data_IF_792756694343
#
_entry.id   IF_792756694343
#
_cell.length_a   1.000
_cell.length_b   1.000
_cell.length_c   1.000
_cell.angle_alpha   90.00
_cell.angle_beta   90.00
_cell.angle_gamma   90.00
#
_symmetry.space_group_name_H-M   'P 1'
#
loop_
_entity.id
_entity.type
_entity.pdbx_description
1 polymer ?
#
# COMPACT_ATOMS: atom_id res chain seq x y z
N UNK A 1 -8.72 4.43 -20.24
CA UNK A 1 -9.61 4.56 -18.75
C UNK A 1 -9.15 3.88 -17.91
N UNK A 2 -8.20 3.68 -16.86
CA UNK A 2 -8.05 3.20 -16.00
C UNK A 2 -8.95 3.74 -15.17
N UNK A 3 -9.40 2.21 -14.38
CA UNK A 3 -10.61 2.59 -13.43
C UNK A 3 -9.35 2.81 -11.92
N UNK A 4 -9.29 4.28 -11.73
CA UNK A 4 -8.51 4.87 -10.72
C UNK A 4 -9.25 3.62 -9.15
N UNK A 5 -8.52 2.75 -9.31
CA UNK A 5 -8.94 1.60 -8.07
C UNK A 5 -9.01 2.60 -6.39
N UNK A 6 -10.33 2.23 -6.11
CA UNK A 6 -11.18 2.62 -5.28
C UNK A 6 -9.94 3.03 -3.96
N UNK A 7 -9.79 3.92 -3.27
CA UNK A 7 -8.79 3.76 -2.16
C UNK A 7 -9.65 3.14 -1.00
N UNK A 8 -8.44 1.47 -0.47
CA UNK A 8 -8.97 0.75 0.51
C UNK A 8 -8.56 1.36 1.59
N UNK A 9 -7.72 2.29 1.61
CA UNK A 9 -7.31 2.63 2.48
C UNK A 9 -7.90 3.46 3.67
N UNK A 10 -9.38 3.28 3.59
CA UNK A 10 -9.81 4.52 4.82
C UNK A 10 -10.55 3.61 5.98
N UNK A 11 -10.00 2.82 6.18
CA UNK A 11 -10.83 1.78 7.27
C UNK A 11 -9.76 0.78 7.77
N UNK A 12 -8.56 0.69 7.57
CA UNK A 12 -7.35 -0.43 7.94
C UNK A 12 -7.34 -0.10 9.69
N UNK A 13 -7.45 -0.77 10.39
CA UNK A 13 -6.78 -0.64 12.03
C UNK A 13 -5.31 -0.66 11.99
N UNK A 14 -4.53 0.37 12.78
CA UNK A 14 -3.38 0.30 13.13
C UNK A 14 -2.78 -1.11 14.04
N UNK A 15 -3.49 -1.81 14.33
CA UNK A 15 -3.87 -2.60 15.36
C UNK A 15 -3.82 -4.75 14.55
N UNK A 16 -3.43 -5.11 15.28
CA UNK A 16 -3.50 -6.75 14.97
C UNK A 16 -5.49 -6.78 15.79
N UNK A 17 -6.26 -6.93 15.05
CA UNK A 17 -7.60 -8.16 15.24
C UNK A 17 -7.60 -8.87 14.99
N UNK A 18 -7.98 -10.06 16.19
CA UNK A 18 -8.25 -11.15 15.86
C UNK A 18 -9.46 -11.60 15.04
N UNK A 19 -9.38 -12.46 14.28
CA UNK A 19 -10.30 -12.67 13.71
C UNK A 19 -11.13 -14.62 13.49
N UNK A 20 -12.47 -14.57 13.76
CA UNK A 20 -12.56 -15.94 14.09
C UNK A 20 -12.30 -16.92 12.23
N UNK A 21 -11.90 -18.05 12.83
CA UNK A 21 -10.93 -19.00 11.83
C UNK A 21 -12.39 -20.05 11.44
N UNK A 22 -13.40 -20.20 11.71
CA UNK A 22 -14.34 -20.56 10.86
C UNK A 22 -15.58 -19.71 9.72
N UNK A 23 -14.92 -18.43 10.45
CA UNK A 23 -15.89 -17.86 8.98
C UNK A 23 -14.37 -17.27 7.78
N UNK A 24 -13.08 -17.58 8.24
CA UNK A 24 -11.85 -17.69 7.12
C UNK A 24 -11.85 -19.64 6.46
N UNK A 25 -12.14 -20.17 7.39
CA UNK A 25 -12.12 -21.61 6.92
C UNK A 25 -13.20 -21.90 6.08
N UNK A 26 -14.66 -21.06 6.38
CA UNK A 26 -16.06 -21.55 5.71
C UNK A 26 -15.23 -20.91 4.05
N UNK A 27 -14.75 -20.57 3.91
CA UNK A 27 -14.47 -19.89 2.27
C UNK A 27 -13.73 -21.03 1.63
N UNK A 28 -13.25 -21.98 1.82
CA UNK A 28 -12.07 -23.10 1.26
C UNK A 28 -12.23 -24.38 2.33
N UNK A 29 -12.74 -24.62 3.02
CA UNK A 29 -12.78 -25.73 3.58
C UNK A 29 -11.74 -25.96 4.64
N UNK A 30 -10.62 -25.17 4.52
CA UNK A 30 -9.21 -25.41 5.01
C UNK A 30 -8.61 -23.86 5.57
N UNK A 31 -8.32 -24.13 6.64
CA UNK A 31 -7.90 -22.65 7.57
C UNK A 31 -6.59 -22.88 6.50
N UNK A 32 -5.55 -23.75 6.77
CA UNK A 32 -4.09 -23.37 6.22
C UNK A 32 -3.99 -23.18 4.78
N UNK A 33 -5.16 -23.38 4.01
CA UNK A 33 -5.21 -23.09 2.15
C UNK A 33 -5.69 -21.65 2.36
N UNK A 34 -6.97 -21.12 3.24
CA UNK A 34 -7.25 -19.47 3.22
C UNK A 34 -6.15 -19.06 4.09
N UNK A 35 -4.96 -19.25 5.05
CA UNK A 35 -4.51 -18.19 5.21
C UNK A 35 -3.48 -17.95 3.98
N UNK A 36 -2.93 -19.28 3.52
CA UNK A 36 -1.94 -19.48 2.27
C UNK A 36 -2.37 -18.58 1.13
N UNK A 37 -3.63 -18.31 0.72
CA UNK A 37 -4.33 -17.52 -0.05
C UNK A 37 -4.12 -16.06 0.55
N UNK A 38 -4.27 -15.74 1.50
CA UNK A 38 -4.64 -14.37 2.11
C UNK A 38 -2.90 -13.81 2.04
N UNK A 39 -2.25 -14.73 2.19
CA UNK A 39 -0.84 -14.03 2.06
C UNK A 39 -0.25 -14.05 0.32
N UNK A 40 -1.02 -15.10 0.19
CA UNK A 40 -0.58 -14.68 -1.51
C UNK A 40 -1.40 -13.19 -2.11
N UNK A 41 -2.37 -13.01 -1.80
CA UNK A 41 -3.09 -11.77 -1.97
C UNK A 41 -2.45 -10.16 -1.33
N UNK A 42 -1.88 -10.48 0.23
CA UNK A 42 -1.05 -9.60 0.38
C UNK A 42 -0.08 -9.45 -0.05
N UNK A 43 0.99 -9.88 -0.37
CA UNK A 43 1.73 -9.81 -1.63
C UNK A 43 1.51 -9.26 -2.94
N UNK A 44 0.66 -8.95 -3.34
CA UNK A 44 -0.12 -8.84 -4.46
C UNK A 44 -0.40 -7.30 -4.41
N UNK A 45 -1.15 -6.87 -2.88
CA UNK A 45 -1.33 -5.64 -2.60
C UNK A 45 -0.35 -4.59 -2.42
N UNK A 46 1.32 -5.55 -1.44
CA UNK A 46 2.37 -4.55 -1.83
C UNK A 46 2.74 -4.35 -2.58
N UNK A 47 2.68 -5.10 -3.82
CA UNK A 47 3.86 -4.77 -4.75
C UNK A 47 3.10 -3.79 -5.38
N UNK A 48 1.45 -4.13 -5.62
CA UNK A 48 1.07 -2.40 -6.19
C UNK A 48 1.24 -0.86 -5.44
N UNK A 49 1.15 -1.30 -4.26
CA UNK A 49 1.03 -0.30 -3.47
C UNK A 49 2.54 0.32 -3.72
N UNK A 50 3.75 -0.53 -3.62
CA UNK A 50 4.78 0.15 -4.08
C UNK A 50 5.15 0.61 -5.29
N UNK A 51 4.73 -0.09 -6.17
CA UNK A 51 4.43 0.36 -7.47
C UNK A 51 3.94 1.66 -7.96
N UNK A 52 2.54 2.38 -7.04
CA UNK A 52 2.04 3.09 -6.60
C UNK A 52 2.88 4.18 -6.24
N UNK A 53 3.34 4.12 -4.99
CA UNK A 53 4.72 4.74 -4.35
C UNK A 53 5.12 5.94 -5.12
N UNK A 54 5.89 4.39 -6.14
CA UNK A 54 6.89 4.85 -7.05
C UNK A 54 7.15 5.86 -7.48
N UNK A 55 5.64 5.58 -8.60
CA UNK A 55 4.89 6.42 -9.65
C UNK A 55 4.67 7.76 -9.42
N UNK A 56 4.43 7.51 -8.31
CA UNK A 56 3.68 9.41 -7.38
C UNK A 56 5.10 9.60 -7.60
N UNK A 57 5.98 9.37 -6.79
CA UNK A 57 7.66 9.88 -6.48
C UNK A 57 8.31 10.60 -7.72
N UNK A 58 8.28 9.49 -8.90
CA UNK A 58 8.52 10.18 -10.04
C UNK A 58 8.34 11.38 -10.98
N UNK A 59 6.73 11.28 -10.51
CA UNK A 59 6.05 12.93 -10.87
C UNK A 59 6.88 14.24 -10.14
N UNK A 60 7.37 13.59 -9.36
CA UNK A 60 8.69 14.80 -8.60
C UNK A 60 9.87 14.84 -8.82
N UNK A 61 10.43 13.60 -9.73
CA UNK A 61 11.93 13.73 -10.03
C UNK A 61 12.07 14.95 -11.05
N UNK A 62 12.27 16.46 -11.00
CA UNK A 62 12.42 17.33 -12.49
C UNK A 62 13.70 16.98 -12.63
N UNK A 63 13.35 16.81 -14.08
CA UNK A 63 14.22 16.15 -15.19
C UNK A 63 15.07 18.12 -15.42
N UNK A 64 15.43 18.69 -14.44
CA UNK A 64 16.19 20.36 -14.48
C UNK A 64 17.24 20.21 -14.29
N UNK A 65 18.52 19.63 -14.81
CA UNK A 65 19.68 19.91 -14.09
C UNK A 65 20.38 21.51 -14.65
N UNK A 66 19.41 22.41 -14.02
CA UNK A 66 19.54 23.55 -13.77
C UNK A 66 19.89 23.78 -12.10
N UNK A 67 20.94 24.45 -11.78
CA UNK A 67 21.81 24.99 -10.27
C UNK A 67 20.59 25.80 -9.58
N UNK A 68 19.33 25.63 -9.82
CA UNK A 68 18.42 26.15 -9.08
C UNK A 68 17.97 25.98 -7.87
N UNK A 69 18.64 26.41 -6.59
CA UNK A 69 17.95 25.74 -5.02
C UNK A 69 17.12 25.10 -5.02
N UNK A 70 17.07 23.71 -4.38
CA UNK A 70 16.36 22.47 -4.33
C UNK A 70 16.02 22.87 -3.00
N UNK A 71 14.39 24.19 -3.38
CA UNK A 71 13.47 23.93 -2.58
C UNK A 71 12.46 23.02 -1.94
N UNK A 72 12.31 22.49 -1.10
CA UNK A 72 12.00 21.65 -0.24
C UNK A 72 10.63 21.11 -0.71
N UNK A 73 10.60 20.06 -1.17
CA UNK A 73 8.97 19.17 -2.25
C UNK A 73 8.10 19.02 -1.02
N UNK A 74 7.02 20.01 -0.53
CA UNK A 74 6.58 19.44 0.58
C UNK A 74 5.63 18.65 0.07
N UNK A 75 4.88 18.46 -1.18
CA UNK A 75 3.83 17.44 -1.87
C UNK A 75 4.48 16.08 -1.38
N UNK A 76 6.12 15.79 -1.83
CA UNK A 76 6.78 14.78 -1.96
C UNK A 76 6.75 14.06 -0.32
N UNK A 77 7.13 14.90 0.40
CA UNK A 77 7.23 14.96 2.49
C UNK A 77 6.11 14.17 2.60
N UNK A 78 4.65 14.97 2.09
CA UNK A 78 3.37 14.60 2.89
C UNK A 78 3.00 12.96 2.24
N UNK A 79 3.50 12.86 0.78
CA UNK A 79 3.16 11.54 0.62
C UNK A 79 3.79 10.48 0.87
N UNK A 80 5.19 10.21 1.02
CA UNK A 80 6.36 9.97 2.21
C UNK A 80 5.34 9.56 3.22
N UNK A 81 4.94 10.74 3.94
CA UNK A 81 4.72 11.03 4.93
C UNK A 81 3.14 9.72 5.31
N UNK A 82 2.25 9.75 4.28
CA UNK A 82 1.17 9.38 4.13
C UNK A 82 1.51 7.61 4.06
N UNK A 83 2.25 6.88 3.61
CA UNK A 83 2.94 5.77 3.30
C UNK A 83 3.32 5.50 4.50
N UNK A 84 4.49 6.46 5.37
CA UNK A 84 5.10 5.73 6.54
C UNK A 84 3.88 5.05 7.38
N UNK A 85 2.97 5.96 7.51
CA UNK A 85 1.99 6.04 8.70
C UNK A 85 0.84 4.20 8.56
N UNK A 86 1.04 4.26 7.02
CA UNK A 86 0.33 2.74 6.44
C UNK A 86 0.83 1.61 7.64
N UNK A 87 0.01 0.86 7.87
CA UNK A 87 0.58 -0.49 8.75
C UNK A 87 1.80 -1.25 7.66
N UNK A 88 2.69 -0.94 7.53
CA UNK A 88 3.79 -2.14 6.92
C UNK A 88 3.83 -3.32 7.05
N UNK A 89 3.29 -3.82 6.24
CA UNK A 89 3.84 -5.56 6.19
C UNK A 89 5.52 -5.51 5.40
N UNK A 90 6.33 -5.40 6.70
CA UNK A 90 7.64 -5.76 6.56
C UNK A 90 7.88 -6.91 7.07
#
# INVERSE_FOLDING_TARGET
>A
MSRLRRQISANTANTAETKDLNVIKGKTGNVYESIAIIAKRANQINISLKEELHNKLEEFASHTDSLEEIHENKEQIEISRAYERMPNAS
#
